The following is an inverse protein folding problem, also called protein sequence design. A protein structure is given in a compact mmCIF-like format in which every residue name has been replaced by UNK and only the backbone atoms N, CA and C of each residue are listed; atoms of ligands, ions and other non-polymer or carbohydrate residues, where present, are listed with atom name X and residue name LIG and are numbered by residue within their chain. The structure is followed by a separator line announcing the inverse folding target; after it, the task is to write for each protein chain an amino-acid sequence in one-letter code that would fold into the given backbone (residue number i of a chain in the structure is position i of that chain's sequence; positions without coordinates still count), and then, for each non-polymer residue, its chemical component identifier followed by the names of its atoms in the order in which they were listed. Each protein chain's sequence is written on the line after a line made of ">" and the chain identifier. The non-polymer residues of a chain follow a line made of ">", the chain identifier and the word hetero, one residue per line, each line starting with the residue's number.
data_IF_371835955813
#
_entry.id   IF_371835955813
#
_cell.length_a   1.000
_cell.length_b   1.000
_cell.length_c   1.000
_cell.angle_alpha   90.00
_cell.angle_beta   90.00
_cell.angle_gamma   90.00
#
_symmetry.space_group_name_H-M   'P 1'
#
loop_
_entity.id
_entity.type
_entity.pdbx_description
1 polymer ?
#
# COMPACT_ATOMS: atom_id res chain seq x y z
N UNK A 1 -18.14 17.33 6.65
CA UNK A 1 -16.57 17.31 6.55
C UNK A 1 -16.09 18.86 6.81
N UNK A 2 -15.45 19.71 6.66
CA UNK A 2 -14.85 21.51 7.09
C UNK A 2 -15.89 22.05 5.70
N UNK A 3 -15.74 21.34 4.40
CA UNK A 3 -16.28 22.05 3.65
C UNK A 3 -17.83 21.59 3.71
N UNK A 4 -18.47 22.30 3.87
CA UNK A 4 -19.71 22.15 3.68
C UNK A 4 -20.83 21.56 2.43
N UNK A 5 -20.23 21.80 1.70
CA UNK A 5 -20.11 21.27 -0.05
C UNK A 5 -20.00 19.92 -0.62
N UNK A 6 -19.61 19.34 0.44
CA UNK A 6 -19.30 17.98 0.22
C UNK A 6 -19.57 17.46 1.56
N UNK A 7 -20.52 16.18 0.81
CA UNK A 7 -20.95 15.37 2.09
C UNK A 7 -19.97 14.03 2.33
N UNK A 8 -20.27 13.22 3.50
CA UNK A 8 -19.29 12.21 3.90
C UNK A 8 -19.27 11.35 3.18
N UNK A 9 -20.54 10.93 1.95
CA UNK A 9 -20.83 9.72 1.16
C UNK A 9 -20.00 10.09 0.14
N UNK A 10 -19.51 11.46 0.09
CA UNK A 10 -18.80 11.79 -1.40
C UNK A 10 -17.57 11.59 -1.33
N UNK A 11 -16.96 12.20 -0.14
CA UNK A 11 -15.87 12.47 0.87
C UNK A 11 -15.29 11.00 0.38
N UNK A 12 -16.07 10.00 1.02
CA UNK A 12 -15.36 8.57 1.76
C UNK A 12 -15.52 7.41 0.23
N UNK A 13 -16.31 7.79 -0.33
CA UNK A 13 -17.06 7.14 -2.13
C UNK A 13 -15.68 6.96 -2.80
N UNK A 14 -14.64 5.57 -2.45
CA UNK A 14 -13.75 5.81 -3.35
C UNK A 14 -12.46 6.02 -2.34
N UNK A 15 -11.25 6.68 -3.17
CA UNK A 15 -10.29 7.43 -2.09
C UNK A 15 -10.35 8.45 -1.43
N UNK A 16 -10.08 8.82 -0.27
CA UNK A 16 -9.71 10.31 0.35
C UNK A 16 -8.33 10.55 0.76
N UNK A 17 -8.15 11.66 -0.18
CA UNK A 17 -7.23 12.12 0.01
C UNK A 17 -6.69 13.49 0.88
N UNK A 18 -5.68 13.35 1.50
CA UNK A 18 -5.04 14.63 2.35
C UNK A 18 -3.94 14.70 2.06
N UNK A 19 -4.07 15.81 2.09
CA UNK A 19 -2.50 17.21 1.99
C UNK A 19 -1.91 16.56 1.01
N UNK A 20 -2.58 15.86 -0.12
CA UNK A 20 -1.57 15.46 -1.36
C UNK A 20 -1.29 16.12 -2.80
N UNK A 21 -1.62 17.26 -2.39
CA UNK A 21 -1.14 18.42 -3.82
C UNK A 21 -0.10 18.35 -3.91
N UNK A 22 0.73 18.27 -4.98
CA UNK A 22 1.92 18.14 -5.36
C UNK A 22 3.33 18.64 -4.48
N UNK A 23 2.48 20.28 -4.06
CA UNK A 23 3.49 21.06 -3.19
C UNK A 23 3.56 20.37 -1.60
N UNK A 24 2.61 19.68 -1.29
CA UNK A 24 2.52 19.22 -0.26
C UNK A 24 3.24 18.13 0.20
N UNK A 25 3.24 17.33 -0.85
CA UNK A 25 3.35 16.28 -1.33
C UNK A 25 5.26 16.27 -1.17
N UNK A 26 5.80 17.23 -1.89
CA UNK A 26 7.19 17.92 -1.91
C UNK A 26 7.96 18.00 -1.06
N UNK A 27 6.97 18.99 0.15
CA UNK A 27 7.27 19.76 1.56
C UNK A 27 7.19 18.20 2.51
N UNK A 28 6.47 17.08 2.12
CA UNK A 28 6.21 16.26 3.09
C UNK A 28 8.14 15.25 2.88
N UNK A 29 8.08 14.87 1.17
CA UNK A 29 9.18 14.22 0.68
C UNK A 29 10.86 14.82 1.62
N UNK A 30 10.27 16.14 1.50
CA UNK A 30 11.81 17.05 2.27
C UNK A 30 11.65 16.99 3.40
N UNK A 31 10.89 17.07 3.85
CA UNK A 31 11.01 16.77 5.71
C UNK A 31 11.27 15.56 6.09
N UNK A 32 10.52 14.20 5.25
CA UNK A 32 11.17 13.36 5.57
C UNK A 32 12.83 12.92 5.25
N UNK A 33 13.33 13.30 4.37
CA UNK A 33 14.34 13.09 3.44
C UNK A 33 15.60 13.64 4.18
N UNK A 34 15.10 14.66 5.52
CA UNK A 34 15.83 14.95 6.47
C UNK A 34 15.63 15.19 7.87
N UNK A 35 15.15 13.77 7.97
CA UNK A 35 14.65 13.18 9.16
C UNK A 35 13.30 13.58 10.36
N UNK A 36 12.89 14.40 9.82
CA UNK A 36 11.85 15.14 10.06
C UNK A 36 10.64 14.05 9.55
N UNK A 37 9.65 14.11 10.44
CA UNK A 37 8.11 13.38 10.33
C UNK A 37 7.45 14.65 9.09
N UNK A 38 6.51 14.30 8.14
CA UNK A 38 6.03 15.17 8.03
C UNK A 38 5.02 15.99 8.52
N UNK A 39 4.84 16.67 8.57
CA UNK A 39 3.40 17.99 9.38
C UNK A 39 3.11 19.42 8.15
N UNK A 40 1.88 18.97 7.89
CA UNK A 40 0.84 18.02 7.83
C UNK A 40 1.25 16.79 7.23
N UNK A 41 0.82 15.43 7.70
CA UNK A 41 1.03 14.07 7.06
C UNK A 41 0.20 14.24 6.24
N UNK A 42 1.05 13.51 4.72
CA UNK A 42 -0.52 13.28 3.39
C UNK A 42 -0.54 11.79 4.10
N UNK A 43 -2.12 11.58 3.87
CA UNK A 43 -2.66 10.36 3.77
C UNK A 43 -3.65 10.07 2.57
N UNK A 44 -3.76 9.07 2.09
CA UNK A 44 -5.16 8.60 1.79
C UNK A 44 -5.68 7.80 2.36
N UNK A 45 -7.01 7.69 2.36
CA UNK A 45 -8.19 6.69 3.33
C UNK A 45 -9.04 5.92 2.14
N UNK A 46 -9.43 4.68 2.84
CA UNK A 46 -10.38 4.05 2.10
C UNK A 46 -11.55 3.50 3.11
N UNK A 47 -12.94 3.45 2.99
CA UNK A 47 -14.26 2.95 3.70
C UNK A 47 -14.56 1.73 2.99
N UNK A 48 -14.19 1.06 2.97
CA UNK A 48 -14.53 -0.41 1.85
C UNK A 48 -15.86 -0.95 2.55
N UNK A 49 -16.32 -0.76 3.38
CA UNK A 49 -17.59 -1.01 3.85
C UNK A 49 -18.65 -0.07 3.57
N UNK A 50 -18.66 1.08 3.16
CA UNK A 50 -19.55 1.88 2.51
C UNK A 50 -20.04 1.52 1.08
N UNK A 51 -19.02 0.24 0.30
CA UNK A 51 -19.01 0.20 -1.05
C UNK A 51 -20.03 -1.43 -0.80
N UNK A 52 -19.37 -2.25 0.04
CA UNK A 52 -19.38 -3.10 0.24
C UNK A 52 -19.29 -3.43 2.03
N UNK A 53 -20.76 -3.68 2.02
CA UNK A 53 -21.55 -3.42 3.83
C UNK A 53 -20.76 -5.31 3.96
N UNK A 54 -20.72 -6.29 3.35
CA UNK A 54 -19.96 -7.77 3.82
C UNK A 54 -19.06 -8.19 4.38
N UNK A 55 -18.59 -6.90 3.89
CA UNK A 55 -17.08 -7.01 4.56
C UNK A 55 -17.19 -7.16 6.68
N UNK A 56 -18.23 -6.62 6.74
CA UNK A 56 -18.37 -6.29 8.30
C UNK A 56 -19.27 -8.01 8.78
N UNK A 57 -19.14 -7.83 10.09
CA UNK A 57 -19.86 -9.10 10.51
C UNK A 57 -21.41 -8.16 10.49
N UNK A 58 -22.40 -9.32 10.44
CA UNK A 58 -23.75 -8.59 10.58
C UNK A 58 -23.90 -7.61 11.49
N UNK A 59 -23.53 -7.97 12.95
CA UNK A 59 -24.25 -7.72 14.29
C UNK A 59 -22.56 -5.91 14.09
N UNK A 60 -22.22 -5.83 13.57
CA UNK A 60 -21.43 -4.71 12.67
C UNK A 60 -22.06 -4.03 12.31
N UNK A 61 -22.55 -4.48 10.96
CA UNK A 61 -23.54 -3.53 10.38
C UNK A 61 -24.56 -3.39 11.13
N UNK A 62 -25.29 -3.97 11.85
CA UNK A 62 -26.28 -3.31 12.67
C UNK A 62 -26.23 -2.29 13.71
N UNK A 63 -25.16 -2.33 13.80
CA UNK A 63 -24.55 -0.84 14.72
C UNK A 63 -24.03 -0.15 13.97
N UNK A 64 -24.40 -0.05 12.67
CA UNK A 64 -23.60 1.17 12.12
C UNK A 64 -21.93 1.09 11.69
N UNK A 65 -21.43 0.29 11.68
CA UNK A 65 -20.05 0.53 11.87
C UNK A 65 -19.49 0.54 11.13
N UNK A 66 -18.03 1.10 10.44
CA UNK A 66 -17.33 1.30 9.05
C UNK A 66 -15.88 0.98 9.36
N UNK A 67 -15.24 0.31 8.85
CA UNK A 67 -13.73 0.25 8.19
C UNK A 67 -13.19 1.28 7.59
N UNK A 68 -11.74 1.70 8.49
CA UNK A 68 -11.21 3.04 7.27
C UNK A 68 -9.80 2.23 7.40
N UNK A 69 -9.21 2.36 6.43
CA UNK A 69 -7.75 2.11 6.18
C UNK A 69 -7.15 3.42 5.58
N UNK A 70 -6.16 3.58 6.21
CA UNK A 70 -5.75 4.80 5.66
C UNK A 70 -4.02 4.62 5.58
N UNK A 71 -3.44 4.60 4.50
CA UNK A 71 -2.12 5.00 4.24
C UNK A 71 -1.58 6.66 4.84
N UNK A 72 -0.39 6.18 5.55
CA UNK A 72 0.50 7.43 5.67
C UNK A 72 1.63 7.71 4.44
N UNK A 73 1.72 8.40 3.59
CA UNK A 73 3.36 9.26 2.98
C UNK A 73 3.96 9.55 3.53
N UNK A 74 5.49 9.08 2.52
CA UNK A 74 6.88 9.28 3.28
C UNK A 74 6.84 9.58 5.03
N UNK A 75 6.52 7.82 5.32
CA UNK A 75 7.54 7.55 6.41
C UNK A 75 7.49 6.49 6.21
N UNK A 76 9.06 6.31 5.80
CA UNK A 76 9.48 4.98 5.75
C UNK A 76 10.35 4.56 6.71
N UNK A 77 10.70 3.45 7.32
CA UNK A 77 11.47 2.92 8.51
C UNK A 77 12.86 3.40 8.23
N UNK A 78 13.72 3.31 7.06
CA UNK A 78 14.87 3.40 6.63
C UNK A 78 15.31 5.18 7.04
N UNK A 79 14.64 6.14 7.23
CA UNK A 79 14.82 7.36 7.62
C UNK A 79 14.39 7.31 9.40
N UNK A 80 13.30 6.66 9.34
CA UNK A 80 12.71 7.03 11.17
C UNK A 80 13.25 5.93 12.26
N UNK A 81 13.75 4.74 11.35
CA UNK A 81 14.93 3.56 12.45
C UNK A 81 12.85 2.86 12.74
N UNK A 82 13.86 2.26 13.89
CA UNK A 82 13.00 1.25 15.01
C UNK A 82 12.84 2.62 16.34
N UNK A 83 12.54 3.15 16.49
CA UNK A 83 12.06 4.63 17.49
C UNK A 83 11.19 4.14 18.31
N UNK A 84 11.20 3.93 19.83
CA UNK A 84 10.24 3.73 20.85
C UNK A 84 9.38 5.07 20.37
N UNK A 85 7.76 4.41 20.73
CA UNK A 85 6.83 5.75 20.65
C UNK A 85 6.88 6.00 18.94
N UNK A 86 7.44 5.39 17.73
CA UNK A 86 7.08 6.23 16.35
C UNK A 86 5.84 5.70 15.89
N UNK A 87 5.17 4.06 16.10
CA UNK A 87 3.94 3.96 15.80
C UNK A 87 2.65 5.01 16.09
N UNK A 88 2.93 5.13 17.73
CA UNK A 88 2.13 6.22 18.28
C UNK A 88 2.33 7.63 17.60
N UNK A 89 3.71 8.08 17.32
CA UNK A 89 3.54 9.28 16.60
C UNK A 89 2.97 9.42 15.13
N UNK A 90 2.84 8.14 14.73
CA UNK A 90 2.39 8.64 13.02
C UNK A 90 0.93 7.87 13.48
N UNK A 91 0.31 7.70 13.97
CA UNK A 91 -0.57 7.65 14.56
C UNK A 91 -1.39 9.00 14.74
N UNK A 92 -1.07 9.22 15.87
CA UNK A 92 -1.47 11.15 16.00
C UNK A 92 -1.37 11.68 14.77
N UNK A 93 0.22 11.73 13.73
CA UNK A 93 0.49 12.64 12.52
C UNK A 93 -1.09 12.14 12.02
N UNK A 94 -1.40 11.21 11.58
CA UNK A 94 -2.16 10.53 10.66
C UNK A 94 -3.70 11.15 10.94
N UNK A 95 -4.03 11.34 12.61
CA UNK A 95 -5.34 11.96 12.80
C UNK A 95 -5.32 13.06 12.98
N UNK A 96 -4.47 13.71 12.96
CA UNK A 96 -4.24 15.25 13.10
C UNK A 96 -4.45 15.67 11.71
N UNK A 97 -4.16 15.27 10.91
CA UNK A 97 -4.05 15.56 8.94
C UNK A 97 -5.48 15.01 8.80
N UNK A 98 -5.98 13.76 8.97
CA UNK A 98 -8.02 13.41 8.68
C UNK A 98 -8.72 15.07 9.79
N UNK A 99 -8.10 15.47 10.77
CA UNK A 99 -8.89 16.11 11.36
C UNK A 99 -8.63 17.59 10.96
N UNK A 100 -7.26 17.99 9.91
CA UNK A 100 -7.67 19.10 9.32
C UNK A 100 -8.60 19.26 8.53
N UNK A 101 -9.64 18.45 7.80
CA UNK A 101 -10.48 18.60 6.82
C UNK A 101 -11.93 17.64 7.41
N UNK A 102 -11.81 17.26 8.21
CA UNK A 102 -13.30 16.97 8.88
C UNK A 102 -13.89 17.79 9.81
N UNK A 103 -15.52 17.83 9.89
CA UNK A 103 -16.08 18.65 10.68
C UNK A 103 -16.15 18.65 12.23
N UNK A 104 -15.51 17.42 12.24
CA UNK A 104 -15.35 17.16 14.09
C UNK A 104 -14.48 15.85 14.21
N UNK A 105 -13.82 15.88 15.41
CA UNK A 105 -12.41 14.94 15.52
C UNK A 105 -12.79 13.44 15.05
N UNK A 106 -12.21 12.81 13.96
CA UNK A 106 -12.19 11.00 14.00
C UNK A 106 -12.85 10.56 15.30
N UNK A 107 -11.66 10.66 16.51
CA UNK A 107 -11.87 10.50 17.77
C UNK A 107 -12.90 9.95 18.45
N UNK A 108 -13.88 10.75 18.18
CA UNK A 108 -15.31 10.81 18.64
C UNK A 108 -16.21 9.47 18.39
N UNK A 109 -15.88 9.25 16.80
CA UNK A 109 -16.61 7.96 16.51
C UNK A 109 -15.65 6.60 16.31
N UNK A 110 -14.66 6.59 16.87
CA UNK A 110 -14.00 5.31 17.06
C UNK A 110 -14.68 4.43 17.74
N UNK A 111 -14.52 3.10 17.56
CA UNK A 111 -15.06 2.23 18.32
C UNK A 111 -14.10 1.80 19.45
N UNK A 112 -14.86 1.24 20.34
CA UNK A 112 -13.67 0.91 22.03
C UNK A 112 -13.64 -1.21 21.47
N UNK A 113 -12.30 -1.60 21.77
CA UNK A 113 -12.39 -2.93 22.19
C UNK A 113 -12.88 -3.49 22.95
N UNK A 114 -12.59 -4.57 23.60
CA UNK A 114 -12.62 -5.04 24.84
C UNK A 114 -11.99 -4.54 26.21
N UNK A 115 -11.21 -3.85 25.79
CA UNK A 115 -10.36 -3.17 27.00
C UNK A 115 -10.20 -1.71 26.79
N UNK A 116 -11.57 -0.98 26.43
CA UNK A 116 -11.85 0.58 26.60
C UNK A 116 -10.93 0.95 25.55
N UNK A 117 -10.11 0.41 24.63
CA UNK A 117 -9.11 1.46 23.49
C UNK A 117 -9.77 1.60 22.64
N UNK A 118 -9.65 2.57 21.84
CA UNK A 118 -9.82 3.10 20.68
C UNK A 118 -9.23 1.70 19.46
N UNK A 119 -10.37 1.73 18.71
CA UNK A 119 -9.96 0.37 17.73
C UNK A 119 -9.43 1.24 16.58
N UNK A 120 -7.71 1.25 16.84
CA UNK A 120 -7.26 2.01 15.96
C UNK A 120 -5.88 0.69 15.52
N UNK A 121 -5.39 0.23 14.54
CA UNK A 121 -3.82 -0.82 14.42
C UNK A 121 -3.33 -0.01 13.30
N UNK A 122 -1.89 0.07 13.60
CA UNK A 122 -0.95 0.80 12.95
C UNK A 122 0.32 -0.22 12.76
N UNK A 123 0.28 -0.14 11.38
CA UNK A 123 1.53 -0.87 10.97
C UNK A 123 2.48 -0.04 10.44
N UNK A 124 3.55 -0.26 10.71
CA UNK A 124 4.81 0.26 9.51
C UNK A 124 5.33 -0.42 8.74
N UNK A 125 6.44 0.36 8.13
CA UNK A 125 7.04 -0.26 6.97
C UNK A 125 7.99 -1.25 7.20
N UNK A 126 8.40 -0.99 8.95
CA UNK A 126 9.21 -1.96 9.42
C UNK A 126 8.54 -3.40 9.79
N UNK A 127 7.27 -3.12 10.71
CA UNK A 127 6.42 -3.94 10.89
C UNK A 127 5.86 -5.21 9.37
N UNK A 128 5.63 -4.38 8.28
CA UNK A 128 5.36 -5.27 7.40
C UNK A 128 6.91 -6.18 7.19
N UNK A 129 8.28 -5.18 7.44
CA UNK A 129 9.45 -6.06 6.60
C UNK A 129 9.51 -7.32 8.11
N UNK A 130 9.17 -6.85 9.02
CA UNK A 130 8.99 -8.34 10.16
C UNK A 130 8.25 -9.37 9.90
N UNK A 131 6.97 -8.87 9.69
CA UNK A 131 5.79 -9.77 9.97
C UNK A 131 4.99 -10.47 8.80
N UNK A 132 6.02 -9.52 7.28
CA UNK A 132 5.58 -9.85 6.33
C UNK A 132 6.38 -10.35 5.21
N UNK A 133 7.85 -10.50 5.63
CA UNK A 133 9.21 -10.35 4.99
C UNK A 133 9.29 -9.36 4.08
N UNK A 134 7.72 -8.23 3.71
CA UNK A 134 8.03 -6.96 2.55
C UNK A 134 9.57 -6.47 2.74
N UNK A 135 10.22 -6.23 2.28
CA UNK A 135 11.39 -5.85 2.22
C UNK A 135 11.82 -4.16 1.86
N UNK A 136 12.03 -3.29 2.87
CA UNK A 136 11.69 -1.72 2.70
C UNK A 136 10.56 -1.67 3.38
N UNK A 137 9.08 -2.52 3.90
CA UNK A 137 8.27 -2.66 3.81
C UNK A 137 7.53 -2.43 2.23
N UNK A 138 8.14 -2.71 1.05
CA UNK A 138 7.58 -2.52 -0.27
C UNK A 138 6.14 -2.97 -0.69
N UNK A 139 4.89 -2.54 -0.37
CA UNK A 139 3.34 -3.36 -0.35
C UNK A 139 3.86 -4.03 -2.33
N UNK A 140 4.64 -3.45 -2.98
CA UNK A 140 4.92 -4.39 -4.57
C UNK A 140 5.55 -5.53 -4.42
N UNK A 141 6.88 -5.54 -3.53
CA UNK A 141 7.50 -5.97 -2.96
C UNK A 141 8.48 -6.12 -3.72
N UNK A 142 8.89 -4.64 -4.15
CA UNK A 142 10.36 -4.22 -4.68
C UNK A 142 10.38 -2.70 -4.62
N UNK A 143 11.56 -1.81 -5.01
CA UNK A 143 11.30 -0.68 -5.20
C UNK A 143 10.35 -0.41 -6.33
N UNK A 144 10.11 0.60 -6.75
CA UNK A 144 9.58 0.76 -8.14
C UNK A 144 10.68 0.82 -9.24
N UNK A 145 10.67 -0.29 -9.83
CA UNK A 145 11.70 -0.07 -11.64
C UNK A 145 11.09 -0.41 -12.93
N UNK A 146 11.92 0.02 -13.35
CA UNK A 146 11.85 0.41 -15.43
C UNK A 146 11.23 -0.89 -15.74
N UNK A 147 9.89 -0.49 -16.22
CA UNK A 147 8.84 -1.93 -16.40
C UNK A 147 9.20 -2.65 -17.94
N UNK A 148 10.23 -1.98 -18.65
CA UNK A 148 10.55 -2.22 -19.78
C UNK A 148 12.38 -2.98 -20.18
N UNK A 149 12.54 -3.96 -21.21
CA UNK A 149 13.29 -4.10 -20.80
C UNK A 149 14.61 -2.88 -21.65
N UNK A 150 15.32 -2.78 -21.28
CA UNK A 150 16.92 -1.58 -22.06
C UNK A 150 17.40 -3.16 -23.21
N UNK A 151 18.19 -2.11 -23.55
CA UNK A 151 18.23 -2.69 -25.34
C UNK A 151 18.88 -3.80 -25.33
N UNK A 152 20.71 -3.65 -24.21
CA UNK A 152 21.20 -5.03 -23.98
C UNK A 152 20.67 -5.80 -22.62
N UNK A 153 19.54 -5.80 -22.25
CA UNK A 153 18.81 -6.83 -21.44
C UNK A 153 18.86 -8.39 -22.92
N UNK A 154 19.34 -9.55 -21.81
CA UNK A 154 19.35 -10.81 -22.27
C UNK A 154 17.94 -11.06 -22.43
N UNK A 155 17.20 -10.84 -23.57
CA UNK A 155 16.20 -11.85 -24.21
C UNK A 155 16.03 -13.26 -24.78
N UNK A 156 17.03 -13.89 -24.43
CA UNK A 156 17.48 -15.35 -25.12
C UNK A 156 16.83 -16.49 -24.18
N UNK A 157 15.83 -16.58 -23.32
CA UNK A 157 15.26 -17.26 -22.48
C UNK A 157 13.59 -16.76 -22.53
N UNK A 158 12.88 -17.87 -22.56
CA UNK A 158 11.14 -17.32 -22.23
C UNK A 158 10.69 -16.61 -21.07
N UNK A 159 11.35 -16.84 -19.53
CA UNK A 159 11.33 -16.63 -18.44
C UNK A 159 12.05 -15.07 -18.51
N UNK A 160 13.22 -14.24 -19.31
CA UNK A 160 13.45 -13.05 -19.59
C UNK A 160 12.57 -12.11 -20.29
N UNK A 161 12.33 -12.51 -21.43
CA UNK A 161 11.12 -12.16 -22.29
C UNK A 161 9.98 -12.15 -21.76
N UNK A 162 9.04 -12.75 -20.73
CA UNK A 162 8.16 -12.17 -19.75
C UNK A 162 8.64 -11.36 -18.65
N UNK A 163 9.60 -11.17 -18.46
CA UNK A 163 9.87 -10.49 -17.06
C UNK A 163 9.84 -10.87 -16.00
N UNK A 164 10.03 -12.68 -16.26
CA UNK A 164 9.54 -13.26 -14.60
C UNK A 164 11.03 -14.39 -14.32
N UNK A 165 12.13 -14.06 -14.88
CA UNK A 165 13.10 -14.84 -14.48
C UNK A 165 13.39 -14.38 -13.08
N UNK A 166 14.18 -15.32 -13.13
CA UNK A 166 15.46 -15.51 -11.45
C UNK A 166 16.86 -15.94 -11.89
N UNK A 167 17.41 -15.97 -11.07
CA UNK A 167 18.92 -16.79 -10.93
C UNK A 167 18.85 -18.43 -11.26
N UNK A 168 17.38 -19.00 -11.03
CA UNK A 168 17.62 -20.12 -11.23
C UNK A 168 16.21 -20.51 -12.37
N UNK A 169 16.87 -21.03 -13.13
CA UNK A 169 15.98 -21.53 -14.93
C UNK A 169 14.87 -22.23 -14.56
N UNK A 170 14.62 -23.36 -13.34
CA UNK A 170 13.34 -23.96 -12.93
C UNK A 170 12.41 -23.30 -11.74
N UNK A 171 12.67 -21.62 -12.00
CA UNK A 171 12.24 -20.85 -10.48
C UNK A 171 11.41 -19.79 -11.26
N UNK A 172 10.52 -18.99 -11.52
CA UNK A 172 9.98 -17.73 -12.03
C UNK A 172 9.22 -17.06 -11.13
N UNK A 173 9.31 -16.03 -11.09
CA UNK A 173 8.43 -14.97 -10.46
C UNK A 173 7.00 -14.48 -10.97
N UNK A 174 6.29 -14.63 -9.88
CA UNK A 174 4.61 -15.03 -10.52
C UNK A 174 3.56 -13.72 -9.89
N UNK A 175 4.43 -13.28 -9.18
CA UNK A 175 3.81 -11.79 -7.66
C UNK A 175 4.11 -10.39 -8.42
N UNK A 176 3.70 -9.79 -6.97
CA UNK A 176 3.98 -8.47 -7.61
C UNK A 176 5.64 -8.07 -7.67
N UNK A 177 6.48 -8.64 -7.49
CA UNK A 177 7.69 -8.46 -7.54
C UNK A 177 8.44 -8.94 -8.84
N UNK A 178 7.41 -9.51 -9.55
CA UNK A 178 7.40 -9.78 -10.94
C UNK A 178 7.95 -8.49 -11.88
N UNK A 179 8.71 -8.54 -13.48
CA UNK A 179 8.96 -6.87 -13.76
C UNK A 179 7.18 -6.85 -14.52
N UNK A 180 6.75 -5.58 -14.38
CA UNK A 180 5.28 -4.94 -14.55
C UNK A 180 4.45 -6.06 -13.52
N UNK A 181 4.97 -6.26 -12.56
CA UNK A 181 4.22 -6.86 -11.46
C UNK A 181 2.98 -5.53 -10.50
N UNK A 182 2.42 -6.15 -9.71
CA UNK A 182 1.92 -5.07 -9.18
C UNK A 182 0.38 -4.84 -8.85
N UNK A 183 -0.04 -3.97 -7.85
CA UNK A 183 -1.13 -3.79 -8.11
C UNK A 183 -2.39 -4.57 -8.53
N UNK A 184 -2.45 -5.95 -8.14
CA UNK A 184 -3.43 -6.68 -8.30
C UNK A 184 -3.59 -6.74 -9.41
N UNK A 185 -2.40 -6.75 -10.45
CA UNK A 185 -3.26 -6.73 -11.67
C UNK A 185 -3.35 -8.11 -12.50
N UNK A 186 -2.82 -9.05 -11.72
CA UNK A 186 -2.90 -10.85 -12.68
C UNK A 186 -1.19 -10.74 -13.35
N UNK A 187 -0.47 -9.73 -13.78
CA UNK A 187 0.22 -9.75 -14.87
C UNK A 187 1.84 -10.90 -14.83
N UNK A 188 1.57 -10.64 -13.69
CA UNK A 188 2.64 -11.32 -12.68
C UNK A 188 3.04 -13.03 -13.30
N UNK A 189 1.46 -13.12 -12.47
CA UNK A 189 0.84 -14.61 -12.55
C UNK A 189 0.82 -15.47 -14.18
N UNK A 190 0.18 -14.36 -15.38
CA UNK A 190 0.01 -14.58 -16.16
C UNK A 190 1.27 -14.44 -17.22
N UNK A 191 2.50 -13.99 -16.97
CA UNK A 191 3.40 -13.92 -17.65
C UNK A 191 4.45 -15.15 -17.29
N UNK A 192 4.40 -15.50 -15.73
CA UNK A 192 4.90 -16.60 -15.74
C UNK A 192 4.25 -17.71 -16.22
N UNK A 193 2.78 -17.97 -16.04
CA UNK A 193 2.38 -19.31 -16.68
C UNK A 193 2.53 -19.37 -18.51
N UNK A 194 3.13 -17.97 -19.02
CA UNK A 194 3.19 -18.14 -20.04
C UNK A 194 5.02 -18.19 -20.76
N UNK A 195 5.51 -17.96 -19.83
CA UNK A 195 6.80 -18.16 -19.56
C UNK A 195 7.20 -19.98 -20.05
N UNK A 196 6.46 -20.43 -19.08
CA UNK A 196 6.54 -21.88 -18.48
C UNK A 196 5.98 -22.88 -20.20
N UNK A 197 4.91 -21.93 -20.67
CA UNK A 197 4.31 -22.59 -22.02
C UNK A 197 5.45 -22.91 -23.12
N UNK A 198 5.67 -21.53 -23.32
CA UNK A 198 7.16 -21.65 -23.98
C UNK A 198 8.44 -22.06 -23.98
N UNK A 199 8.57 -22.25 -22.72
CA UNK A 199 9.79 -23.15 -22.50
C UNK A 199 9.19 -24.57 -22.58
N UNK A 200 8.15 -25.05 -22.47
CA UNK A 200 7.76 -26.38 -23.27
C UNK A 200 7.64 -26.72 -24.18
N UNK A 201 7.06 -25.80 -24.85
CA UNK A 201 7.21 -25.73 -26.30
C UNK A 201 8.06 -25.96 -26.89
N UNK A 202 9.86 -24.47 -26.89
CA UNK A 202 11.10 -25.04 -26.91
C UNK A 202 11.63 -26.82 -26.71
N UNK A 203 11.49 -27.11 -25.68
CA UNK A 203 12.40 -28.41 -25.16
C UNK A 203 11.46 -29.59 -25.74
N UNK A 204 9.94 -29.74 -26.37
CA UNK A 204 10.05 -29.99 -27.88
C UNK A 204 10.43 -30.22 -28.64
N UNK A 205 10.44 -29.01 -29.26
CA UNK A 205 11.54 -29.53 -30.49
C UNK A 205 12.99 -29.08 -30.65
N UNK A 206 13.67 -29.47 -29.20
CA UNK A 206 14.70 -29.94 -29.59
C UNK A 206 14.83 -31.39 -29.55
N UNK A 207 15.81 -32.09 -30.69
CA UNK A 207 15.88 -33.80 -30.92
C UNK A 207 16.18 -34.35 -29.68
#
# INVERSE_FOLDING_TARGET
>A
MRDDSVTPQQAFAGTFHVNETWSQLDAAYSQAASGRLPDPLPCEAYCHSLTDPSILSARLRDAGAQTLTVFGLHTPHSVFGDTEGLAERLTAAVLASLNSVLAEPIQDVLWTDAQSKPCIETTTTLDLQRTLGMTGGNIFHGALSWPFADNDDPLDTPARQWGVATDHERIMLCGSGARRGGAVSGIGGHNAAMAVLACLASRRKSP
#
